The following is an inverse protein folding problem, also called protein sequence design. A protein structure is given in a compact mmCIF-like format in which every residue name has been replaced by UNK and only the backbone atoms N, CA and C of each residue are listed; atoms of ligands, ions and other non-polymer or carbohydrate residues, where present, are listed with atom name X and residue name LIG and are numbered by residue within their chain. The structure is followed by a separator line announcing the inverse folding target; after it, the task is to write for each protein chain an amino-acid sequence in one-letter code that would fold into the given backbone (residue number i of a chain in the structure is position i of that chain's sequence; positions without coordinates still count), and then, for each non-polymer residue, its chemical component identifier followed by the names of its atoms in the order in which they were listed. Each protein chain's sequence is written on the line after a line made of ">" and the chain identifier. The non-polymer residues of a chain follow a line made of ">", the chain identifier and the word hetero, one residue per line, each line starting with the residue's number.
data_IF_554277506913
#
_entry.id   IF_554277506913
#
_cell.length_a   1.000
_cell.length_b   1.000
_cell.length_c   1.000
_cell.angle_alpha   90.00
_cell.angle_beta   90.00
_cell.angle_gamma   90.00
#
_symmetry.space_group_name_H-M   'P 1'
#
loop_
_entity.id
_entity.type
_entity.pdbx_description
1 polymer ?
#
# COMPACT_ATOMS: atom_id res chain seq x y z
N UNK A 1 -7.22 11.32 -24.33
CA UNK A 1 -6.03 12.36 -24.03
C UNK A 1 -4.96 11.92 -23.21
N UNK A 2 -3.71 11.37 -23.14
CA UNK A 2 -2.50 10.72 -22.70
C UNK A 2 -2.75 12.02 -21.81
N UNK A 3 -2.38 12.24 -20.20
CA UNK A 3 -1.92 12.34 -19.05
C UNK A 3 -0.22 11.89 -19.08
N UNK A 4 0.21 12.65 -19.83
CA UNK A 4 2.08 12.58 -19.28
C UNK A 4 2.30 12.80 -18.05
N UNK A 5 2.22 11.91 -17.43
CA UNK A 5 3.38 11.48 -15.70
C UNK A 5 3.97 12.23 -16.00
N UNK A 6 4.95 13.06 -16.45
CA UNK A 6 6.13 13.61 -16.50
C UNK A 6 6.44 14.33 -14.55
N UNK A 7 7.50 13.66 -13.84
CA UNK A 7 7.62 14.03 -13.10
C UNK A 7 8.66 15.17 -13.28
N UNK A 8 8.57 16.59 -12.34
CA UNK A 8 9.69 17.64 -13.00
C UNK A 8 10.99 17.18 -12.05
N UNK A 9 11.86 17.15 -12.96
CA UNK A 9 13.44 16.99 -12.31
C UNK A 9 14.10 18.46 -12.46
N UNK A 10 14.97 19.09 -11.20
CA UNK A 10 15.51 19.63 -11.08
C UNK A 10 16.94 19.37 -11.87
N UNK A 11 17.69 19.75 -12.47
CA UNK A 11 18.80 19.01 -13.03
C UNK A 11 19.80 20.18 -11.75
N UNK A 12 21.12 19.38 -10.97
CA UNK A 12 21.79 19.80 -9.80
C UNK A 12 23.22 20.26 -10.94
N UNK A 13 23.69 19.45 -10.96
CA UNK A 13 25.07 19.43 -11.50
C UNK A 13 25.29 18.55 -12.47
N UNK A 14 26.81 19.16 -13.67
CA UNK A 14 27.23 17.62 -14.02
C UNK A 14 28.50 17.88 -13.45
N UNK A 15 28.92 16.48 -13.27
CA UNK A 15 30.65 16.13 -12.59
C UNK A 15 30.95 15.07 -14.28
N UNK A 16 31.94 15.25 -14.97
CA UNK A 16 32.90 14.98 -15.85
C UNK A 16 32.24 13.99 -17.09
N UNK A 17 31.56 13.26 -16.78
CA UNK A 17 30.72 12.15 -17.44
C UNK A 17 28.95 11.71 -16.98
N UNK A 18 28.49 12.56 -16.29
CA UNK A 18 27.22 12.30 -15.65
C UNK A 18 26.77 13.70 -15.62
N UNK A 19 25.32 13.83 -15.59
CA UNK A 19 24.33 14.64 -14.99
C UNK A 19 23.91 14.47 -13.74
N UNK A 20 23.21 15.58 -12.95
CA UNK A 20 22.61 14.94 -11.45
C UNK A 20 21.55 15.48 -11.87
N UNK A 21 20.56 15.20 -11.52
CA UNK A 21 18.92 15.80 -11.36
C UNK A 21 18.36 15.33 -10.01
N UNK A 22 17.66 16.42 -9.04
CA UNK A 22 17.08 16.17 -8.08
C UNK A 22 15.44 15.75 -8.29
N UNK A 23 14.87 14.99 -8.20
CA UNK A 23 13.72 15.23 -8.00
C UNK A 23 13.37 16.06 -6.75
N UNK A 24 12.67 17.36 -6.94
CA UNK A 24 11.60 17.97 -5.71
C UNK A 24 11.16 16.91 -5.04
N UNK A 25 11.37 16.55 -3.72
CA UNK A 25 10.71 15.94 -2.81
C UNK A 25 10.29 16.96 -1.83
N UNK A 26 9.17 17.47 -2.40
CA UNK A 26 7.80 18.17 -1.75
C UNK A 26 7.43 18.68 -2.73
N UNK A 27 5.34 18.52 -2.32
CA UNK A 27 4.25 19.28 -2.86
C UNK A 27 3.69 18.33 -3.74
N UNK A 28 4.57 17.34 -4.77
CA UNK A 28 3.43 16.45 -5.32
C UNK A 28 2.71 15.63 -4.51
N UNK A 29 1.33 15.82 -4.74
CA UNK A 29 0.51 15.18 -3.75
C UNK A 29 0.36 13.63 -4.13
N UNK A 30 1.22 12.77 -3.53
CA UNK A 30 1.20 11.75 -3.58
C UNK A 30 0.14 10.42 -3.77
N UNK A 31 -0.82 10.02 -5.16
CA UNK A 31 -2.37 9.48 -5.35
C UNK A 31 -2.20 8.99 -3.59
N UNK A 32 -3.44 9.48 -3.30
CA UNK A 32 -4.52 8.56 -2.31
C UNK A 32 -5.16 7.78 -2.78
N UNK A 33 -5.84 6.43 -2.47
CA UNK A 33 -6.31 5.16 -2.80
C UNK A 33 -7.55 4.83 -1.55
N UNK A 34 -8.27 4.88 -1.47
CA UNK A 34 -9.33 3.86 -1.14
C UNK A 34 -9.02 2.66 -1.75
N UNK A 35 -8.74 1.94 -0.54
CA UNK A 35 -8.41 0.14 -0.78
C UNK A 35 -9.88 -0.15 -0.32
N UNK A 36 -10.26 -1.21 -1.58
CA UNK A 36 -12.10 -1.96 -1.11
C UNK A 36 -11.38 -3.20 -1.56
N UNK A 37 -12.31 -4.10 -0.89
CA UNK A 37 -12.55 -5.42 -0.54
C UNK A 37 -13.39 -6.05 -1.50
N UNK A 38 -13.13 -6.94 -2.14
CA UNK A 38 -14.78 -7.88 -3.10
C UNK A 38 -16.10 -7.23 -2.69
N UNK A 39 -16.35 -7.64 -1.33
CA UNK A 39 -17.59 -7.35 -0.55
C UNK A 39 -17.70 -5.88 -0.73
N UNK A 40 -17.39 -4.30 -1.45
CA UNK A 40 -17.51 -3.19 -1.37
C UNK A 40 -17.25 -2.51 0.18
N UNK A 41 -16.35 -3.07 1.05
CA UNK A 41 -15.80 -2.75 2.25
C UNK A 41 -14.44 -1.64 1.86
N UNK A 42 -14.63 -0.87 2.50
CA UNK A 42 -13.22 0.32 2.42
C UNK A 42 -12.36 0.18 3.73
N UNK A 43 -11.30 -0.28 3.32
CA UNK A 43 -10.28 0.27 4.56
C UNK A 43 -10.29 1.70 5.18
N UNK A 44 -10.11 1.62 6.25
CA UNK A 44 -9.84 2.59 7.09
C UNK A 44 -8.96 2.82 8.88
N UNK A 45 -8.20 3.78 8.92
CA UNK A 45 -7.57 3.44 10.11
C UNK A 45 -8.64 3.75 11.10
N UNK A 46 -9.04 2.89 12.04
CA UNK A 46 -10.14 3.54 13.06
C UNK A 46 -9.88 4.08 13.94
N UNK A 47 -10.26 4.88 15.02
CA UNK A 47 -9.59 5.48 16.34
C UNK A 47 -9.44 5.24 17.34
N UNK A 48 -9.32 3.79 17.50
CA UNK A 48 -7.93 2.55 18.42
C UNK A 48 -6.89 2.67 17.71
N UNK A 49 -6.75 3.23 16.61
CA UNK A 49 -5.53 2.69 15.80
C UNK A 49 -5.34 1.36 15.15
N UNK A 50 -6.38 1.19 14.87
CA UNK A 50 -6.72 -0.50 14.15
C UNK A 50 -7.14 -0.19 12.45
N UNK A 51 -6.51 -1.01 11.54
CA UNK A 51 -6.94 -1.40 10.13
C UNK A 51 -8.25 -1.64 10.51
N UNK A 52 -9.04 -1.61 9.55
CA UNK A 52 -10.56 -1.99 9.99
C UNK A 52 -11.40 -1.75 8.34
N UNK A 53 -12.43 -2.77 7.97
CA UNK A 53 -12.96 -2.57 6.64
C UNK A 53 -14.34 -2.51 7.18
N UNK A 54 -14.94 -1.80 6.54
CA UNK A 54 -16.84 -1.27 6.56
C UNK A 54 -17.24 -0.81 5.14
N UNK A 55 -18.42 -0.80 5.43
CA UNK A 55 -19.38 0.36 4.79
C UNK A 55 -19.06 1.87 5.05
N UNK A 56 -18.42 2.16 3.61
CA UNK A 56 -18.50 3.64 4.02
C UNK A 56 -19.22 4.42 2.51
N UNK A 57 -19.62 5.46 3.24
CA UNK A 57 -20.37 6.30 2.22
C UNK A 57 -19.59 7.63 1.42
N UNK A 58 -20.01 8.05 0.39
CA UNK A 58 -18.65 8.77 -0.48
C UNK A 58 -18.11 9.87 0.44
N UNK A 59 -19.05 10.26 1.37
CA UNK A 59 -18.18 11.53 2.33
C UNK A 59 -18.10 10.99 3.42
N UNK A 60 -17.99 9.70 4.03
CA UNK A 60 -16.83 8.83 4.42
C UNK A 60 -15.38 8.49 3.85
N UNK A 61 -15.54 8.19 2.41
CA UNK A 61 -14.40 7.90 2.01
C UNK A 61 -13.65 9.17 1.42
N UNK A 62 -13.58 10.08 1.90
CA UNK A 62 -13.28 11.28 1.56
C UNK A 62 -12.10 12.03 3.05
N UNK A 63 -12.83 11.00 3.66
CA UNK A 63 -12.09 11.31 5.06
C UNK A 63 -10.41 11.10 5.21
N UNK A 64 -9.84 11.41 5.76
CA UNK A 64 -8.29 11.18 5.50
C UNK A 64 -7.87 9.65 6.52
N UNK A 65 -8.58 9.34 7.33
CA UNK A 65 -8.18 7.90 7.42
C UNK A 65 -8.86 7.14 7.14
N UNK A 66 -9.64 6.94 5.77
CA UNK A 66 -9.88 6.06 4.80
C UNK A 66 -9.26 5.77 3.64
N UNK A 67 -8.27 7.08 3.51
CA UNK A 67 -7.25 7.37 2.40
C UNK A 67 -5.69 6.79 2.60
N UNK A 68 -5.60 6.65 1.53
CA UNK A 68 -3.97 5.34 1.76
C UNK A 68 -3.09 5.51 0.87
N UNK A 69 -1.99 5.70 1.06
CA UNK A 69 -0.84 6.65 0.03
C UNK A 69 -0.19 5.07 -0.44
N UNK A 70 0.29 4.86 -1.36
CA UNK A 70 1.34 3.53 -1.67
C UNK A 70 2.69 4.32 -2.09
N UNK A 71 4.12 4.77 -1.62
CA UNK A 71 5.00 4.76 -1.90
C UNK A 71 5.85 3.34 -2.10
N UNK A 72 6.53 3.50 -4.18
CA UNK A 72 7.13 3.03 -4.71
C UNK A 72 8.60 2.92 -4.57
N UNK A 73 9.09 1.79 -4.20
CA UNK A 73 10.56 1.44 -4.34
C UNK A 73 11.08 1.37 -5.46
N UNK A 74 11.95 1.28 -5.62
CA UNK A 74 12.71 1.37 -7.73
C UNK A 74 13.66 0.28 -6.75
N UNK A 75 13.44 -0.96 -7.35
CA UNK A 75 14.37 -1.85 -6.99
C UNK A 75 15.07 -2.23 -8.37
N UNK A 76 16.02 -1.93 -8.77
CA UNK A 76 16.71 -2.42 -9.96
C UNK A 76 17.66 -3.85 -9.97
N UNK A 77 17.56 -4.68 -8.44
CA UNK A 77 17.23 -5.89 -8.48
C UNK A 77 16.64 -7.24 -8.72
N UNK A 78 15.31 -6.62 -8.47
CA UNK A 78 14.10 -7.57 -8.36
C UNK A 78 13.67 -7.44 -9.67
N UNK A 79 14.39 -7.31 -10.93
CA UNK A 79 14.05 -7.68 -12.69
C UNK A 79 13.31 -8.95 -12.46
N UNK A 80 13.54 -10.40 -11.65
CA UNK A 80 12.88 -11.30 -11.28
C UNK A 80 11.33 -11.51 -10.72
N UNK A 81 10.53 -10.00 -10.01
CA UNK A 81 9.73 -10.60 -9.76
C UNK A 81 8.74 -9.72 -10.52
N UNK A 82 7.57 -10.27 -10.82
CA UNK A 82 6.11 -10.07 -11.93
C UNK A 82 5.73 -8.75 -11.11
N UNK A 83 6.23 -8.30 -9.78
CA UNK A 83 5.51 -7.01 -8.68
C UNK A 83 6.84 -5.57 -8.81
N UNK A 84 6.04 -4.92 -8.28
CA UNK A 84 6.65 -4.00 -7.85
C UNK A 84 6.50 -3.44 -5.96
N UNK A 85 7.93 -2.85 -6.11
CA UNK A 85 8.33 -3.10 -4.10
C UNK A 85 7.32 -1.81 -3.17
N UNK A 86 6.35 -1.92 -2.46
CA UNK A 86 5.65 -0.90 -1.95
C UNK A 86 5.86 -0.90 -0.41
N UNK A 87 5.65 0.25 0.05
CA UNK A 87 4.90 0.77 1.49
C UNK A 87 3.23 1.21 1.30
N UNK A 88 2.75 0.87 2.45
CA UNK A 88 1.29 1.31 2.10
C UNK A 88 0.87 1.75 3.56
N UNK A 89 0.80 3.10 3.73
CA UNK A 89 0.20 4.02 5.07
C UNK A 89 -0.37 5.00 4.62
N UNK A 90 -0.83 5.64 5.89
CA UNK A 90 -2.22 6.68 6.27
C UNK A 90 -1.39 7.82 7.09
N UNK A 91 -1.89 9.03 6.68
CA UNK A 91 -1.25 9.72 7.42
C UNK A 91 -2.47 10.02 8.96
N UNK A 92 -1.82 9.98 10.03
CA UNK A 92 -2.48 10.49 11.12
C UNK A 92 -2.31 11.42 11.67
N UNK A 93 -2.02 12.77 12.33
CA UNK A 93 -1.76 13.74 13.05
C UNK A 93 0.02 13.90 12.52
N UNK A 94 0.23 14.25 11.36
CA UNK A 94 1.16 14.77 10.83
C UNK A 94 2.37 13.16 11.00
N UNK A 95 1.89 12.38 11.46
CA UNK A 95 2.63 10.68 10.96
C UNK A 95 1.84 10.05 9.93
N UNK A 96 2.78 9.17 9.73
CA UNK A 96 2.74 8.24 8.64
C UNK A 96 2.57 6.88 9.80
N UNK A 97 1.72 6.28 9.57
CA UNK A 97 0.73 4.92 9.47
C UNK A 97 1.13 3.78 8.96
N UNK A 98 2.25 3.28 8.97
CA UNK A 98 2.23 2.11 7.93
C UNK A 98 1.55 0.93 8.25
N UNK A 99 1.26 0.17 7.31
CA UNK A 99 0.77 -1.68 7.53
C UNK A 99 1.90 -2.60 7.81
N UNK A 100 2.05 -2.81 8.71
CA UNK A 100 2.91 -3.94 8.93
C UNK A 100 2.76 -5.15 8.76
N UNK A 101 3.52 -6.33 8.72
CA UNK A 101 3.57 -7.61 9.16
C UNK A 101 4.11 -8.09 10.44
N UNK A 102 3.40 -8.76 11.16
CA UNK A 102 3.31 -9.42 12.35
C UNK A 102 3.48 -10.94 12.24
N UNK A 103 4.29 -11.89 13.15
CA UNK A 103 4.24 -13.10 13.14
C UNK A 103 2.29 -13.70 13.54
N UNK A 104 1.85 -15.15 13.34
CA UNK A 104 0.66 -15.28 13.28
C UNK A 104 -0.49 -14.38 12.44
N UNK A 105 0.23 -14.49 11.21
CA UNK A 105 -0.32 -13.55 10.33
C UNK A 105 -1.33 -12.50 10.61
N UNK A 106 -0.25 -12.07 11.12
CA UNK A 106 -1.58 -10.12 11.74
C UNK A 106 -0.64 -9.05 10.85
N UNK A 107 -1.62 -8.07 10.63
CA UNK A 107 -1.42 -6.86 10.06
C UNK A 107 -1.86 -5.41 11.29
N UNK A 108 -0.59 -4.90 11.38
CA UNK A 108 -0.57 -3.85 12.68
C UNK A 108 -0.32 -2.52 12.38
N UNK A 109 -0.85 -1.43 12.14
CA UNK A 109 -0.29 -0.03 12.07
C UNK A 109 1.05 0.31 12.72
N UNK A 110 1.79 0.75 12.58
CA UNK A 110 2.77 1.27 12.69
C UNK A 110 3.02 3.13 12.64
N UNK A 111 3.93 3.75 13.67
CA UNK A 111 4.42 4.59 12.92
C UNK A 111 5.67 4.76 12.54
N UNK A 112 5.75 5.26 11.38
CA UNK A 112 7.31 5.10 11.36
C UNK A 112 7.71 5.80 10.06
N UNK A 113 8.85 6.73 9.74
CA UNK A 113 9.27 7.43 8.61
C UNK A 113 9.65 6.62 7.37
N UNK A 114 9.61 6.77 6.32
CA UNK A 114 9.17 6.17 5.23
C UNK A 114 11.27 6.12 4.61
N UNK A 115 11.76 5.33 4.75
CA UNK A 115 13.08 5.01 4.37
C UNK A 115 13.59 4.55 3.49
N UNK A 116 14.93 5.89 2.89
CA UNK A 116 15.23 6.11 1.67
C UNK A 116 15.87 4.93 1.03
N UNK A 117 16.10 3.84 1.85
CA UNK A 117 16.90 2.62 1.19
C UNK A 117 16.27 1.63 2.36
N UNK A 118 16.39 0.07 1.67
CA UNK A 118 16.08 -0.62 2.62
C UNK A 118 17.00 -1.27 2.30
N UNK A 119 17.56 -1.47 3.43
CA UNK A 119 18.79 -2.44 3.74
C UNK A 119 18.39 -4.13 3.83
N UNK A 120 17.27 -4.15 4.89
CA UNK A 120 16.55 -5.63 5.18
C UNK A 120 15.88 -5.83 4.23
N UNK A 121 16.26 -7.39 3.72
CA UNK A 121 15.61 -8.54 2.55
C UNK A 121 14.51 -8.41 2.94
N UNK A 122 13.68 -8.66 4.40
CA UNK A 122 12.84 -8.77 5.06
C UNK A 122 11.83 -8.22 6.07
N UNK A 123 11.90 -6.99 4.99
CA UNK A 123 11.11 -5.64 6.46
C UNK A 123 9.56 -5.76 6.14
N UNK A 124 9.30 -5.51 7.29
CA UNK A 124 7.83 -5.78 7.89
C UNK A 124 6.67 -4.83 7.33
N UNK A 125 7.18 -3.92 6.50
CA UNK A 125 6.03 -2.81 5.98
C UNK A 125 6.19 -2.88 4.43
N UNK A 126 7.10 -3.70 3.78
CA UNK A 126 7.07 -4.14 2.54
C UNK A 126 6.92 -5.03 1.95
N UNK A 127 6.02 -4.29 0.63
CA UNK A 127 5.08 -5.52 0.12
C UNK A 127 5.65 -5.71 -1.33
N UNK A 128 5.22 -6.59 -2.32
CA UNK A 128 5.62 -6.77 -3.52
C UNK A 128 4.15 -6.87 -4.12
N UNK A 129 3.69 -5.40 -4.93
CA UNK A 129 2.49 -4.96 -5.32
C UNK A 129 2.37 -5.81 -6.88
N UNK A 130 1.67 -6.99 -7.19
CA UNK A 130 1.18 -6.93 -8.64
C UNK A 130 -0.65 -7.02 -8.79
N UNK A 131 -0.21 -6.11 -10.11
CA UNK A 131 -1.18 -5.58 -11.19
C UNK A 131 -2.04 -7.18 -11.13
N UNK A 132 -3.61 -7.57 -11.18
CA UNK A 132 -4.11 -8.55 -11.65
C UNK A 132 -4.85 -7.96 -12.85
N UNK A 133 -5.93 -6.91 -12.68
CA UNK A 133 -6.73 -6.92 -14.02
C UNK A 133 -7.25 -4.99 -13.72
N UNK A 134 -7.42 -4.03 -13.81
CA UNK A 134 -8.43 -3.54 -14.04
C UNK A 134 -7.66 -2.63 -13.15
N UNK A 135 -7.99 -2.31 -11.59
CA UNK A 135 -8.29 -1.76 -10.60
C UNK A 135 -7.73 -2.44 -9.49
N UNK A 136 -7.78 -3.89 -10.15
CA UNK A 136 -7.65 -5.26 -9.15
C UNK A 136 -6.02 -5.33 -8.57
N UNK A 137 -5.32 -5.56 -7.17
CA UNK A 137 -4.29 -5.45 -7.48
C UNK A 137 -4.33 -6.55 -6.14
N UNK A 138 -2.72 -7.17 -6.11
CA UNK A 138 -2.57 -7.92 -4.70
C UNK A 138 -1.00 -7.48 -3.70
N UNK A 139 -0.77 -7.59 -2.65
CA UNK A 139 0.08 -7.50 -1.91
C UNK A 139 0.56 -8.51 -1.06
N UNK A 140 1.57 -9.06 -1.72
CA UNK A 140 2.98 -10.25 -0.94
C UNK A 140 3.39 -9.21 -0.15
N UNK A 141 3.17 -9.86 0.93
CA UNK A 141 4.58 -10.04 2.09
C UNK A 141 6.01 -10.18 1.52
N UNK A 142 7.12 -9.47 1.57
CA UNK A 142 8.08 -9.26 1.69
C UNK A 142 8.72 -10.40 2.38
N UNK A 143 8.40 -9.95 4.05
CA UNK A 143 8.73 -10.78 5.25
C UNK A 143 8.32 -11.97 5.45
N UNK A 144 7.40 -12.30 4.57
CA UNK A 144 6.27 -13.84 4.58
C UNK A 144 6.22 -14.32 3.01
N UNK A 145 6.78 -14.69 2.61
CA UNK A 145 6.66 -15.31 1.47
C UNK A 145 5.41 -16.07 1.08
N UNK A 146 4.51 -15.85 -0.24
CA UNK A 146 3.35 -16.59 -0.19
C UNK A 146 2.21 -16.06 0.27
N UNK A 147 2.27 -15.14 1.32
CA UNK A 147 1.28 -14.46 2.27
C UNK A 147 0.81 -13.33 1.75
N UNK A 148 0.08 -12.41 1.64
CA UNK A 148 -0.68 -11.60 0.68
C UNK A 148 -1.65 -10.54 2.01
N UNK A 149 -1.52 -9.69 1.62
CA UNK A 149 -2.80 -8.82 1.98
C UNK A 149 -4.28 -9.21 2.32
N UNK A 150 -4.81 -9.85 3.24
CA UNK A 150 -6.43 -10.10 2.76
C UNK A 150 -7.02 -9.89 3.71
N UNK A 151 -8.53 -9.95 4.13
CA UNK A 151 -9.33 -9.44 4.98
C UNK A 151 -10.24 -10.53 5.46
N UNK A 152 -10.52 -10.59 6.24
CA UNK A 152 -11.27 -11.73 7.81
C UNK A 152 -12.31 -10.73 7.99
N UNK A 153 -13.50 -11.71 8.36
CA UNK A 153 -14.68 -10.93 9.21
C UNK A 153 -13.89 -10.91 10.70
N UNK A 154 -14.55 -9.63 11.47
CA UNK A 154 -14.38 -9.58 12.76
C UNK A 154 -15.27 -10.77 13.55
N UNK A 155 -14.92 -11.70 14.63
CA UNK A 155 -15.51 -12.34 15.68
C UNK A 155 -16.20 -11.47 15.95
N UNK A 156 -17.79 -12.21 15.91
CA UNK A 156 -18.97 -11.15 16.62
C UNK A 156 -19.77 -9.86 15.90
N UNK A 157 -18.98 -9.53 14.76
CA UNK A 157 -19.35 -8.39 14.22
C UNK A 157 -18.84 -8.45 12.70
N UNK A 158 -20.02 -9.44 11.88
CA UNK A 158 -19.81 -9.52 10.57
C UNK A 158 -20.16 -8.28 9.34
N UNK A 159 -20.53 -6.92 10.04
CA UNK A 159 -20.22 -6.55 9.52
C UNK A 159 -18.78 -5.40 9.07
N UNK A 160 -18.42 -5.91 10.00
CA UNK A 160 -16.97 -5.40 10.03
C UNK A 160 -15.44 -6.35 9.58
N UNK A 161 -14.42 -6.25 9.04
CA UNK A 161 -13.52 -7.13 8.93
C UNK A 161 -12.24 -6.45 9.03
N UNK A 162 -11.16 -7.31 9.25
CA UNK A 162 -9.87 -6.89 9.61
C UNK A 162 -8.78 -6.96 8.40
N UNK A 163 -7.84 -5.88 8.41
CA UNK A 163 -6.61 -6.36 7.49
C UNK A 163 -5.77 -7.75 7.80
N UNK A 164 -5.09 -8.56 6.99
CA UNK A 164 -4.72 -9.35 7.81
C UNK A 164 -3.77 -10.09 6.73
N UNK A 165 -2.66 -11.16 7.26
CA UNK A 165 -1.83 -11.42 6.23
C UNK A 165 -2.84 -13.33 5.89
N UNK A 166 -2.81 -13.93 4.46
CA UNK A 166 -3.51 -14.81 4.06
C UNK A 166 -2.50 -15.17 3.24
N UNK A 167 -2.21 -16.64 3.38
CA UNK A 167 -1.45 -17.84 2.64
C UNK A 167 -2.05 -18.09 1.28
N UNK A 168 -2.10 -18.06 0.33
CA UNK A 168 -2.61 -18.28 -0.95
C UNK A 168 -2.14 -19.58 -1.20
N UNK A 169 -3.50 -21.00 -1.36
CA UNK A 169 -2.38 -22.00 -1.63
C UNK A 169 -2.55 -21.95 -3.50
N UNK A 170 -1.70 -23.35 -3.99
CA UNK A 170 -1.03 -23.35 -4.99
C UNK A 170 -2.94 -23.19 -6.18
N UNK A 171 -4.04 -24.36 -5.25
CA UNK A 171 -4.79 -24.24 -6.02
C UNK A 171 -6.12 -23.17 -5.89
N UNK A 172 -5.74 -21.91 -5.23
CA UNK A 172 -6.90 -21.12 -4.72
C UNK A 172 -7.47 -20.44 -5.54
N UNK A 173 -8.78 -20.35 -5.64
CA UNK A 173 -9.59 -19.17 -6.18
C UNK A 173 -10.06 -18.13 -5.41
N UNK A 174 -9.00 -18.08 -4.42
CA UNK A 174 -9.66 -17.67 -3.55
C UNK A 174 -9.09 -15.85 -3.52
N UNK A 175 -9.97 -15.26 -3.65
CA UNK A 175 -10.25 -13.48 -3.97
C UNK A 175 -10.16 -12.60 -2.95
N UNK A 176 -9.84 -13.77 -1.56
CA UNK A 176 -9.91 -12.68 -0.81
C UNK A 176 -8.58 -11.70 -0.17
N UNK A 177 -7.64 -12.28 -0.92
CA UNK A 177 -6.29 -11.48 -0.86
C UNK A 177 -6.83 -10.30 -1.97
N UNK A 178 -7.96 -9.99 -3.09
CA UNK A 178 -7.62 -8.90 -4.26
C UNK A 178 -7.94 -8.11 -3.47
N UNK A 179 -7.49 -7.06 -3.84
CA UNK A 179 -7.46 -5.42 -3.40
C UNK A 179 -8.17 -4.51 -4.20
N UNK A 180 -9.24 -3.57 -4.38
CA UNK A 180 -9.30 -2.62 -5.40
C UNK A 180 -8.68 -1.69 -4.95
N UNK A 181 -7.97 -0.90 -5.94
CA UNK A 181 -7.28 0.35 -5.42
C UNK A 181 -7.81 1.34 -5.99
N UNK A 182 -8.74 1.93 -5.81
CA UNK A 182 -9.90 3.31 -6.20
C UNK A 182 -8.84 4.56 -5.82
N UNK A 183 -8.21 5.01 -6.51
CA UNK A 183 -7.76 7.00 -6.71
C UNK A 183 -8.76 7.78 -6.44
N UNK A 184 -8.60 8.27 -5.27
CA UNK A 184 -9.31 9.52 -4.68
C UNK A 184 -8.87 10.75 -5.53
N UNK A 185 -9.91 11.53 -6.12
CA UNK A 185 -10.07 12.91 -6.23
C UNK A 185 -9.72 13.61 -5.17
N UNK A 186 -8.76 14.66 -6.02
CA UNK A 186 -8.94 15.97 -5.58
C UNK A 186 -10.05 16.64 -5.24
#
# INVERSE_FOLDING_TARGET
>A
MATNNCIPVQFLETSSNAFYFGAESDSFHSPTYNLQCKDNKFLLLNNDGQFQLQDLSAQEQCRPDCRFNIHIYNDSSLEQMQGISVMLYTNRNGKKIMACCRDHNEIYPEAMDLPREIAEAAHKALFCLTKLSGEKYMFESIAYPNKFLGFEPVEGRPSLKKLVLRMKGPDGVDDSSEVNLNRCNE
#
